data_IF_443827278394
#
_entry.id   IF_443827278394
#
_cell.length_a   1.000
_cell.length_b   1.000
_cell.length_c   1.000
_cell.angle_alpha   90.00
_cell.angle_beta   90.00
_cell.angle_gamma   90.00
#
_symmetry.space_group_name_H-M   'P 1'
#
loop_
_entity.id
_entity.type
_entity.pdbx_description
1 polymer ?
#
# COMPACT_ATOMS: atom_id res chain seq x y z
N UNK A 1 4.52 -19.03 -20.13
CA UNK A 1 4.28 -18.60 -18.58
C UNK A 1 3.15 -17.57 -18.64
N UNK A 2 2.14 -17.30 -17.81
CA UNK A 2 1.37 -16.48 -17.82
C UNK A 2 1.57 -15.38 -16.99
N UNK A 3 1.73 -14.48 -17.96
CA UNK A 3 1.92 -12.99 -16.80
C UNK A 3 0.84 -12.21 -16.07
N UNK A 4 0.98 -12.06 -14.72
CA UNK A 4 -0.15 -11.19 -13.99
C UNK A 4 0.66 -10.02 -13.48
N UNK A 5 -0.12 -8.93 -13.90
CA UNK A 5 0.34 -7.75 -13.61
C UNK A 5 -0.88 -6.88 -12.18
N UNK A 6 0.09 -6.74 -11.41
CA UNK A 6 -0.97 -5.92 -9.84
C UNK A 6 -0.91 -4.71 -10.29
N UNK A 7 -1.41 -4.40 -9.75
CA UNK A 7 -1.53 -2.61 -10.04
C UNK A 7 -2.59 -1.87 -9.24
N UNK A 8 -1.94 -0.59 -8.74
CA UNK A 8 -2.86 0.41 -8.06
C UNK A 8 -2.24 1.38 -8.21
N UNK A 9 -3.23 2.80 -8.06
CA UNK A 9 -2.66 3.97 -8.47
C UNK A 9 -3.92 4.78 -7.66
N UNK A 10 -3.43 5.37 -6.60
CA UNK A 10 -4.25 6.11 -5.50
C UNK A 10 -3.33 7.59 -4.82
N UNK A 11 -4.50 8.24 -4.66
CA UNK A 11 -4.11 10.06 -4.02
C UNK A 11 -4.16 10.32 -2.95
N UNK A 12 -3.55 10.62 -2.31
CA UNK A 12 -3.94 11.99 -0.68
C UNK A 12 -3.81 12.67 -1.22
N UNK A 13 -4.92 13.61 -0.94
CA UNK A 13 -5.17 15.10 -1.13
C UNK A 13 -4.85 16.02 -0.12
N UNK A 14 -4.64 17.51 -0.30
CA UNK A 14 -4.55 18.58 1.05
C UNK A 14 -3.64 18.24 1.40
N UNK A 15 -2.41 17.76 1.11
CA UNK A 15 -0.96 18.07 1.92
C UNK A 15 -0.96 18.96 2.59
N UNK A 16 -0.75 19.13 3.85
CA UNK A 16 0.56 20.15 4.37
C UNK A 16 1.89 20.38 4.00
N UNK A 17 2.57 21.04 4.44
CA UNK A 17 3.84 21.32 4.19
C UNK A 17 4.62 20.01 4.85
N UNK A 18 4.57 20.34 6.13
CA UNK A 18 4.86 19.01 7.64
C UNK A 18 4.34 17.60 6.33
N UNK A 19 3.21 17.78 6.38
CA UNK A 19 2.76 15.98 5.71
C UNK A 19 3.83 15.77 4.65
N UNK A 20 3.87 16.80 3.29
CA UNK A 20 4.93 16.30 2.36
C UNK A 20 6.34 16.40 2.75
N UNK A 21 6.94 16.75 3.56
CA UNK A 21 8.63 16.72 4.20
C UNK A 21 8.35 15.17 4.48
N UNK A 22 7.50 14.86 5.62
CA UNK A 22 7.07 13.38 5.87
C UNK A 22 7.56 12.16 5.11
N UNK A 23 6.95 12.40 3.88
CA UNK A 23 6.81 11.74 2.75
C UNK A 23 8.32 11.48 1.92
N UNK A 24 8.99 12.67 1.75
CA UNK A 24 9.98 12.88 1.25
C UNK A 24 10.96 12.48 2.00
N UNK A 25 11.02 12.26 3.52
CA UNK A 25 12.13 11.72 4.20
C UNK A 25 11.82 10.55 4.57
N UNK A 26 10.82 9.46 3.66
CA UNK A 26 11.10 8.10 3.58
C UNK A 26 12.19 7.52 3.51
N UNK A 27 12.64 6.25 3.61
CA UNK A 27 13.66 5.32 3.31
C UNK A 27 13.81 5.48 1.84
N UNK A 28 12.48 5.24 1.00
CA UNK A 28 12.86 4.81 -0.57
C UNK A 28 12.86 6.17 -0.68
N UNK A 29 12.59 7.54 -0.12
CA UNK A 29 13.08 8.92 -1.43
C UNK A 29 14.52 9.01 -0.84
N UNK A 30 14.94 8.41 -0.01
CA UNK A 30 16.41 9.54 0.81
C UNK A 30 17.00 7.93 0.12
N UNK A 31 17.83 7.88 -0.81
CA UNK A 31 19.09 6.65 -0.93
C UNK A 31 19.97 6.53 0.69
N UNK A 32 19.55 5.26 1.35
CA UNK A 32 20.51 5.50 2.33
C UNK A 32 21.86 4.60 1.68
N UNK A 33 22.76 5.17 2.28
CA UNK A 33 24.30 5.34 1.89
C UNK A 33 24.59 4.17 3.31
N UNK A 34 24.40 2.60 2.92
CA UNK A 34 24.71 1.46 4.02
C UNK A 34 25.80 1.34 4.53
N UNK A 35 27.00 1.45 3.99
CA UNK A 35 28.17 1.44 4.39
C UNK A 35 28.76 2.08 6.00
N UNK A 36 27.58 2.56 6.60
CA UNK A 36 27.88 3.38 7.75
C UNK A 36 27.41 2.80 8.95
N UNK A 37 26.36 1.15 8.70
CA UNK A 37 25.21 0.77 9.59
C UNK A 37 25.82 -0.49 10.14
N UNK A 38 25.62 -0.59 11.27
CA UNK A 38 26.33 -2.30 12.09
C UNK A 38 25.88 -2.96 11.87
N UNK A 39 26.13 -3.67 11.59
CA UNK A 39 25.85 -5.08 10.98
C UNK A 39 24.38 -6.12 11.92
N UNK A 40 24.57 -5.45 13.43
CA UNK A 40 23.33 -5.63 14.46
C UNK A 40 22.52 -5.11 14.61
N UNK A 41 22.27 -3.47 13.25
CA UNK A 41 20.84 -3.13 13.81
C UNK A 41 19.81 -3.48 13.36
N UNK A 42 18.67 -3.75 14.01
CA UNK A 42 17.19 -4.50 13.64
C UNK A 42 16.25 -3.13 12.58
N UNK A 43 16.28 -4.06 11.25
CA UNK A 43 15.15 -3.17 10.25
C UNK A 43 14.24 -1.99 11.20
N UNK A 44 13.14 -3.16 11.91
CA UNK A 44 12.41 -2.52 13.09
C UNK A 44 12.65 -1.02 13.47
N UNK A 45 14.19 -1.19 13.91
CA UNK A 45 14.69 0.61 14.68
C UNK A 45 14.75 1.23 13.58
N UNK A 46 15.20 1.05 12.46
CA UNK A 46 15.47 1.70 11.55
C UNK A 46 13.91 2.44 10.85
N UNK A 47 12.99 1.82 10.89
CA UNK A 47 11.66 2.19 10.24
C UNK A 47 10.86 2.42 11.45
N UNK A 48 11.24 2.39 12.72
CA UNK A 48 10.47 3.29 13.69
C UNK A 48 11.37 4.52 13.43
N UNK A 49 12.43 4.57 13.76
CA UNK A 49 13.21 5.89 13.36
C UNK A 49 12.95 6.84 12.39
N UNK A 50 11.79 6.51 11.49
CA UNK A 50 10.76 7.29 10.41
C UNK A 50 9.68 7.06 10.55
N UNK A 51 9.10 6.78 12.00
CA UNK A 51 7.73 6.74 12.72
C UNK A 51 7.15 5.44 11.52
N UNK A 52 7.38 4.36 10.88
CA UNK A 52 6.74 3.46 10.26
C UNK A 52 6.86 2.25 11.41
N UNK A 53 5.19 2.06 11.93
CA UNK A 53 5.22 0.85 12.67
C UNK A 53 4.94 -0.34 11.81
N UNK A 54 6.08 -1.95 11.87
CA UNK A 54 5.87 -3.12 10.69
C UNK A 54 4.97 -3.83 12.46
N UNK A 55 4.04 -3.29 12.81
CA UNK A 55 3.02 -4.50 13.69
C UNK A 55 2.12 -5.11 12.92
N UNK A 56 2.01 -4.40 11.98
CA UNK A 56 1.31 -4.99 10.77
C UNK A 56 1.87 -6.31 9.91
N UNK A 57 3.15 -6.27 9.68
CA UNK A 57 4.14 -6.86 8.77
C UNK A 57 5.07 -8.15 9.29
N UNK A 58 5.24 -9.02 8.68
CA UNK A 58 6.11 -10.20 9.36
C UNK A 58 6.76 -10.76 8.12
N UNK A 59 7.51 -9.97 7.30
CA UNK A 59 8.26 -10.37 6.62
C UNK A 59 9.41 -9.82 6.07
N UNK A 60 10.25 -9.07 6.71
CA UNK A 60 11.19 -8.01 6.74
C UNK A 60 12.38 -8.72 7.28
N UNK A 61 12.92 -10.05 6.56
CA UNK A 61 14.20 -11.04 6.90
C UNK A 61 15.83 -10.19 6.71
N UNK A 62 15.80 -9.61 5.93
CA UNK A 62 16.82 -9.02 5.66
C UNK A 62 17.48 -7.57 5.39
N UNK A 63 18.32 -6.79 5.76
CA UNK A 63 19.19 -5.85 4.84
C UNK A 63 18.54 -5.23 3.46
N UNK A 64 18.89 -6.36 2.56
CA UNK A 64 18.19 -6.51 1.40
C UNK A 64 16.94 -5.91 0.99
N UNK A 65 15.58 -6.70 2.11
CA UNK A 65 14.26 -6.67 1.87
C UNK A 65 14.28 -4.86 2.45
N UNK A 66 15.02 -4.01 3.11
CA UNK A 66 15.06 -2.60 3.11
C UNK A 66 15.33 -2.01 2.07
N UNK A 67 16.15 -2.40 1.19
CA UNK A 67 15.96 -2.16 -0.45
C UNK A 67 15.09 -2.36 -1.33
N UNK A 68 14.43 -2.82 -1.21
CA UNK A 68 13.10 -3.17 -1.85
C UNK A 68 12.56 -2.23 -1.27
N UNK A 69 12.36 -2.07 0.00
CA UNK A 69 10.86 -1.37 0.77
C UNK A 69 10.72 0.44 0.20
N UNK A 70 9.12 0.83 -0.01
CA UNK A 70 8.30 -0.19 0.55
C UNK A 70 7.57 -0.96 -0.97
N UNK A 71 8.64 -1.04 -1.65
CA UNK A 71 7.94 -1.76 -2.85
C UNK A 71 6.86 -0.79 -3.44
N UNK A 72 6.30 0.17 -3.61
CA UNK A 72 6.08 0.69 -4.63
C UNK A 72 6.18 2.58 -4.68
N UNK A 73 5.99 2.91 -5.87
CA UNK A 73 6.51 4.38 -6.20
C UNK A 73 5.40 5.56 -5.31
N UNK A 74 6.69 6.56 -5.06
CA UNK A 74 5.61 7.64 -4.19
C UNK A 74 6.23 8.95 -5.06
N UNK A 75 4.77 9.89 -5.19
CA UNK A 75 5.47 10.50 -6.11
C UNK A 75 4.53 12.38 -5.28
N UNK A 76 5.46 12.51 -4.86
CA UNK A 76 4.93 14.09 -4.50
C UNK A 76 4.75 15.29 -4.62
N UNK A 77 3.69 15.91 -5.61
CA UNK A 77 3.22 16.34 -5.98
C UNK A 77 2.99 18.26 -4.60
N UNK A 78 2.68 19.26 -5.73
CA UNK A 78 2.07 20.28 -4.49
C UNK A 78 1.25 20.52 -3.61
N UNK A 79 0.01 19.54 -3.90
CA UNK A 79 -0.81 19.31 -2.77
C UNK A 79 -1.70 18.01 -2.53
N UNK A 80 -0.67 17.24 -2.87
CA UNK A 80 -1.40 15.67 -3.31
C UNK A 80 -0.19 14.50 -3.41
N UNK A 81 0.14 13.41 -2.39
CA UNK A 81 0.98 12.26 -2.80
C UNK A 81 0.05 11.35 -3.71
N UNK A 82 1.05 10.40 -4.63
CA UNK A 82 0.14 10.12 -5.27
C UNK A 82 1.43 8.61 -5.17
N UNK A 83 0.61 7.50 -4.77
CA UNK A 83 1.21 6.24 -4.23
C UNK A 83 0.97 5.46 -5.54
N UNK A 84 1.60 4.53 -6.44
CA UNK A 84 1.12 3.31 -7.47
C UNK A 84 2.73 2.24 -6.89
N UNK A 85 1.96 1.08 -7.05
CA UNK A 85 2.33 -0.09 -7.42
C UNK A 85 2.07 -0.68 -8.69
N UNK A 86 3.19 -0.95 -9.01
CA UNK A 86 2.98 -2.04 -10.48
C UNK A 86 3.19 -3.40 -10.07
N UNK A 87 3.88 -4.11 -11.26
CA UNK A 87 4.32 -5.62 -10.75
C UNK A 87 5.01 -5.70 -9.58
N UNK A 88 4.57 -6.99 -8.71
CA UNK A 88 5.24 -6.88 -7.67
C UNK A 88 5.34 -6.35 -6.38
N UNK A 89 4.39 -5.65 -6.16
CA UNK A 89 3.73 -4.46 -5.11
C UNK A 89 4.15 -5.30 -3.75
N UNK A 90 3.88 -4.79 -2.75
CA UNK A 90 3.57 -5.35 -1.50
C UNK A 90 2.61 -4.17 -0.80
N UNK A 91 0.91 -5.05 -0.72
CA UNK A 91 -0.01 -4.58 -0.07
C UNK A 91 0.38 -3.97 1.32
N UNK A 92 1.10 -4.73 2.15
CA UNK A 92 1.26 -4.52 3.18
C UNK A 92 2.12 -3.30 3.69
N UNK A 93 3.41 -3.31 2.91
CA UNK A 93 4.13 -1.83 2.82
C UNK A 93 3.15 -0.22 2.63
N UNK A 94 2.15 -0.89 1.10
CA UNK A 94 1.43 0.41 1.72
C UNK A 94 0.51 0.50 2.67
N UNK A 95 -0.19 -0.58 3.41
CA UNK A 95 -0.73 -0.47 4.43
C UNK A 95 -0.19 0.18 5.63
N UNK A 96 1.21 -0.09 5.67
CA UNK A 96 1.93 0.34 7.10
C UNK A 96 2.62 1.43 6.60
N UNK A 97 2.88 1.83 5.19
CA UNK A 97 3.23 3.60 5.34
C UNK A 97 1.98 4.01 5.13
N UNK A 98 1.03 4.10 5.06
CA UNK A 98 -0.27 4.70 5.01
C UNK A 98 -1.41 4.80 6.34
N UNK A 99 -0.84 3.95 7.03
CA UNK A 99 -1.15 3.50 8.56
C UNK A 99 -0.76 4.63 9.38
N UNK A 100 0.75 4.11 9.01
CA UNK A 100 1.93 5.39 9.59
C UNK A 100 1.88 7.00 9.48
N UNK A 101 1.54 7.15 8.32
CA UNK A 101 1.21 8.90 8.25
C UNK A 101 -0.61 9.33 8.79
N UNK A 102 -1.55 8.25 8.24
CA UNK A 102 -2.57 8.50 9.43
C UNK A 102 -2.46 8.76 10.76
N UNK A 103 -1.93 8.07 11.60
CA UNK A 103 -1.49 8.00 12.85
C UNK A 103 -1.02 9.38 13.78
N UNK A 104 0.01 9.88 12.77
CA UNK A 104 0.72 10.98 12.46
C UNK A 104 0.10 12.22 12.23
N UNK A 105 -0.67 12.07 11.33
CA UNK A 105 -1.21 13.52 10.63
C UNK A 105 -2.56 13.89 10.85
N UNK A 106 -3.63 12.21 10.67
CA UNK A 106 -5.07 12.37 10.14
C UNK A 106 -5.59 11.49 10.54
N UNK A 107 -5.90 11.14 12.13
CA UNK A 107 -6.28 10.12 13.37
C UNK A 107 -7.87 10.24 12.63
N UNK A 108 -8.10 10.91 12.21
CA UNK A 108 -10.10 10.49 11.87
C UNK A 108 -10.38 10.13 10.32
N UNK A 109 -8.89 10.14 9.69
CA UNK A 109 -8.99 9.70 8.03
C UNK A 109 -8.92 8.25 8.04
N UNK A 110 -9.87 7.91 7.19
CA UNK A 110 -10.08 6.22 6.17
C UNK A 110 -9.79 6.84 4.42
N UNK A 111 -8.29 5.89 4.65
CA UNK A 111 -7.69 5.57 3.35
C UNK A 111 -8.40 4.09 3.23
N UNK A 112 -8.76 4.70 1.60
CA UNK A 112 -9.11 3.19 0.84
C UNK A 112 -8.46 3.39 -0.64
N UNK A 113 -7.89 1.88 -1.18
CA UNK A 113 -7.45 1.51 -2.36
C UNK A 113 -7.87 0.31 -2.92
N UNK A 114 -8.14 0.25 -4.28
CA UNK A 114 -8.42 -0.43 -5.14
C UNK A 114 -7.03 -1.27 -6.02
N UNK A 115 -7.11 -2.07 -5.96
CA UNK A 115 -6.03 -2.64 -7.03
C UNK A 115 -6.60 -4.07 -8.02
N UNK A 116 -5.88 -3.87 -9.09
CA UNK A 116 -6.59 -4.91 -10.00
C UNK A 116 -5.28 -6.16 -10.67
N UNK A 117 -5.57 -7.31 -10.62
CA UNK A 117 -4.93 -7.86 -11.32
C UNK A 117 -5.10 -8.15 -13.32
N UNK A 118 -4.01 -7.94 -13.55
CA UNK A 118 -4.50 -7.86 -15.57
C UNK A 118 -3.97 -9.16 -15.44
N UNK A 119 -4.43 -10.56 -16.01
CA UNK A 119 -4.11 -11.62 -16.23
C UNK A 119 -4.00 -12.25 -18.29
N UNK A 120 -3.50 -12.01 -18.71
CA UNK A 120 -3.10 -13.08 -20.17
C UNK A 120 -3.54 -14.02 -20.26
N UNK A 121 -4.67 -14.56 -19.40
CA UNK A 121 -5.11 -15.79 -19.60
C UNK A 121 -7.13 -15.42 -19.16
N UNK A 122 -8.29 -15.97 -20.50
CA UNK A 122 -9.23 -15.86 -19.83
C UNK A 122 -9.57 -16.19 -18.12
N UNK A 123 -10.57 -15.35 -17.61
CA UNK A 123 -11.02 -15.74 -16.32
C UNK A 123 -9.93 -15.68 -14.87
N UNK A 124 -9.07 -15.34 -15.20
CA UNK A 124 -8.07 -15.08 -14.30
C UNK A 124 -7.60 -13.80 -13.38
N UNK A 125 -8.64 -12.97 -14.36
CA UNK A 125 -8.58 -11.12 -13.67
C UNK A 125 -8.92 -11.38 -12.08
N UNK A 126 -7.98 -10.55 -11.04
CA UNK A 126 -8.91 -10.23 -10.11
C UNK A 126 -8.53 -8.95 -9.88
N UNK A 127 -9.08 -8.68 -8.61
CA UNK A 127 -8.75 -7.12 -8.22
C UNK A 127 -9.23 -7.43 -6.12
N UNK A 128 -9.19 -6.27 -5.53
CA UNK A 128 -9.22 -6.26 -4.36
C UNK A 128 -9.19 -5.18 -3.69
N UNK A 129 -10.09 -4.73 -2.48
CA UNK A 129 -9.73 -3.13 -2.13
C UNK A 129 -8.86 -3.65 -0.54
N UNK A 130 -8.49 -2.28 0.35
CA UNK A 130 -7.65 -2.19 1.07
C UNK A 130 -8.63 -1.14 1.23
N UNK A 131 -8.44 -1.24 3.15
CA UNK A 131 -9.45 0.41 3.79
C UNK A 131 -8.39 0.45 5.24
N UNK A 132 -7.60 1.34 5.05
CA UNK A 132 -6.83 1.55 6.57
C UNK A 132 -7.45 3.14 7.16
N UNK A 133 -7.18 2.68 8.42
CA UNK A 133 -7.50 3.50 9.79
C UNK A 133 -6.59 3.84 10.26
N UNK A 134 -6.57 4.68 11.27
CA UNK A 134 -5.67 5.04 12.29
C UNK A 134 -5.32 3.56 13.15
N UNK A 135 -6.44 2.35 13.34
CA UNK A 135 -6.02 1.44 14.39
C UNK A 135 -6.37 -0.28 13.95
N UNK A 136 -6.85 -0.08 12.29
CA UNK A 136 -7.10 -1.07 11.62
C UNK A 136 -6.76 -1.12 9.78
N UNK A 137 -6.51 -2.55 9.69
CA UNK A 137 -6.26 -2.60 8.52
C UNK A 137 -7.21 -4.16 7.67
N UNK A 138 -8.19 -3.38 7.13
CA UNK A 138 -8.98 -4.30 6.12
C UNK A 138 -8.18 -4.29 4.87
N UNK A 139 -8.08 -5.73 4.22
CA UNK A 139 -7.34 -6.15 3.04
C UNK A 139 -8.52 -7.17 2.58
N UNK A 140 -9.35 -7.27 1.10
CA UNK A 140 -9.86 -8.08 1.03
C UNK A 140 -10.06 -8.18 -0.95
N UNK A 141 -10.21 -9.47 -1.45
CA UNK A 141 -10.48 -9.88 -2.66
C UNK A 141 -11.74 -9.25 -3.16
N UNK A 142 -12.24 -8.82 -4.41
CA UNK A 142 -13.97 -8.53 -5.00
C UNK A 142 -14.78 -9.52 -4.76
N UNK A 143 -13.96 -11.24 -4.34
CA UNK A 143 -14.93 -12.30 -3.92
C UNK A 143 -15.33 -12.33 -2.97
N UNK A 144 -14.74 -11.34 -1.76
CA UNK A 144 -15.11 -11.30 -0.07
C UNK A 144 -15.93 -10.08 -0.21
N UNK A 145 -15.73 -9.02 -0.85
CA UNK A 145 -16.85 -8.35 -0.73
C UNK A 145 -18.06 -8.46 -1.92
N UNK A 146 -18.03 -9.47 -2.63
CA UNK A 146 -19.19 -9.70 -3.49
C UNK A 146 -19.89 -10.67 -1.87
N UNK A 147 -19.42 -11.48 -1.59
CA UNK A 147 -20.19 -12.41 -0.09
C UNK A 147 -20.20 -12.26 0.72
N UNK A 148 -19.39 -10.32 1.15
CA UNK A 148 -20.11 -9.71 2.54
C UNK A 148 -21.68 -9.09 1.52
N UNK A 149 -21.52 -8.74 0.31
CA UNK A 149 -22.90 -7.76 0.12
C UNK A 149 -24.14 -9.20 -0.25
N UNK A 150 -23.61 -10.33 -0.88
CA UNK A 150 -24.94 -11.51 -0.85
C UNK A 150 -25.38 -11.73 0.65
N UNK A 151 -24.56 -11.87 1.64
CA UNK A 151 -25.05 -12.23 2.79
C UNK A 151 -26.07 -11.26 3.82
N UNK A 152 -26.06 -9.61 3.02
CA UNK A 152 -27.01 -8.53 3.56
C UNK A 152 -27.80 -8.54 2.84
N UNK A 153 -27.72 -8.86 1.49
CA UNK A 153 -29.37 -9.15 0.67
C UNK A 153 -30.18 -10.00 0.61
N UNK A 154 -29.32 -11.21 0.72
CA UNK A 154 -30.16 -12.51 1.12
C UNK A 154 -30.43 -13.15 -0.70
N UNK A 155 -29.33 -12.28 -1.15
CA UNK A 155 -29.56 -12.80 -2.78
C UNK A 155 -28.09 -12.79 -3.14
N UNK A 156 -28.29 -14.01 -4.19
CA UNK A 156 -26.94 -14.18 -5.31
C UNK A 156 -26.88 -13.08 -6.60
N UNK A 157 -25.11 -12.41 -5.97
CA UNK A 157 -25.06 -11.21 -6.78
C UNK A 157 -24.05 -11.25 -8.22
N UNK A 158 -24.41 -11.06 -9.11
CA UNK A 158 -23.39 -10.96 -10.45
C UNK A 158 -22.57 -9.64 -10.03
N UNK A 159 -21.12 -9.53 -10.06
CA UNK A 159 -20.34 -8.67 -9.62
C UNK A 159 -19.67 -8.26 -10.89
N UNK A 160 -20.28 -7.17 -11.66
CA UNK A 160 -19.33 -7.03 -12.90
C UNK A 160 -18.25 -6.11 -12.33
N UNK A 161 -16.52 -6.55 -12.34
CA UNK A 161 -15.77 -5.35 -12.16
C UNK A 161 -15.74 -4.54 -12.97
N UNK A 162 -16.18 -2.92 -13.03
CA UNK A 162 -16.09 -2.46 -13.98
C UNK A 162 -14.36 -2.84 -14.87
N UNK A 163 -14.54 -2.37 -16.35
CA UNK A 163 -13.03 -2.64 -16.89
C UNK A 163 -12.34 -0.56 -16.31
N UNK A 164 -11.38 -0.68 -16.36
CA UNK A 164 -10.73 0.30 -16.01
C UNK A 164 -9.73 0.35 -16.86
N UNK A 165 -9.80 1.47 -17.25
CA UNK A 165 -8.26 2.08 -18.36
C UNK A 165 -7.25 2.64 -17.66
N UNK A 166 -5.80 1.87 -17.43
CA UNK A 166 -5.07 2.50 -17.56
C UNK A 166 -4.75 3.72 -18.37
N UNK A 167 -4.25 5.24 -18.31
CA UNK A 167 -3.75 6.22 -18.76
C UNK A 167 -2.14 5.87 -19.33
#
# INVERSE_FOLDING_TARGET
>A
MSNEHMQFCETISHLTQEEKEWFFNLPSIRHIEWDNYDDDIEITDILEGYGISLSCYDGLESLEDLDNFPNFQIDVYQDNVVLRGDEGFNLDHVAAVVQSFIKKFRPYYVFTLTWGIVSSRPGTSGGGYMVVSYDDVENGNVWRAARLTESKLGSRINLAVPPFKLR
#
